data_IF_124648420852
#
_entry.id   IF_124648420852
#
_cell.length_a   1.000
_cell.length_b   1.000
_cell.length_c   1.000
_cell.angle_alpha   90.00
_cell.angle_beta   90.00
_cell.angle_gamma   90.00
#
_symmetry.space_group_name_H-M   'P 1'
#
loop_
_entity.id
_entity.type
_entity.pdbx_description
1 polymer ?
#
# COMPACT_ATOMS: atom_id res chain seq x y z
N UNK A 1 36.95 43.76 47.41
CA UNK A 1 35.46 43.11 47.61
C UNK A 1 34.32 43.45 46.90
N UNK A 2 34.17 43.28 45.53
CA UNK A 2 33.65 41.60 44.85
C UNK A 2 32.57 41.66 45.24
N UNK A 3 31.34 41.50 44.01
CA UNK A 3 30.31 40.99 43.63
C UNK A 3 28.94 41.50 43.70
N UNK A 4 28.11 41.87 42.78
CA UNK A 4 27.54 41.09 41.69
C UNK A 4 26.74 41.96 40.35
N UNK A 5 27.59 41.77 39.26
CA UNK A 5 26.82 42.25 38.04
C UNK A 5 25.94 41.29 38.14
N UNK A 6 24.29 42.01 37.43
CA UNK A 6 23.44 41.85 35.67
C UNK A 6 22.82 40.46 36.02
N UNK A 7 21.76 40.62 37.02
CA UNK A 7 20.68 39.92 36.02
C UNK A 7 20.33 40.67 34.72
N UNK A 8 19.83 39.28 33.62
CA UNK A 8 19.03 40.04 32.40
C UNK A 8 20.11 39.55 31.38
N UNK A 9 20.25 38.55 30.72
CA UNK A 9 20.23 38.30 29.16
C UNK A 9 20.30 36.76 29.23
N UNK A 10 19.65 35.91 29.63
CA UNK A 10 19.75 34.61 29.11
C UNK A 10 18.43 33.72 28.72
N UNK A 11 17.45 34.10 27.94
CA UNK A 11 16.45 33.79 27.64
C UNK A 11 16.09 33.50 26.37
N UNK A 12 16.72 33.57 25.49
CA UNK A 12 16.63 33.87 24.01
C UNK A 12 17.08 32.79 23.17
N UNK A 13 18.46 32.27 23.77
CA UNK A 13 19.15 31.57 22.73
C UNK A 13 18.72 29.72 22.78
N UNK A 14 17.53 29.42 23.54
CA UNK A 14 17.07 28.02 23.28
C UNK A 14 16.12 27.92 22.77
N UNK A 15 15.42 28.41 22.12
CA UNK A 15 14.16 28.27 21.49
C UNK A 15 14.37 28.02 19.71
N UNK A 16 15.13 27.94 19.73
CA UNK A 16 15.62 27.86 17.65
C UNK A 16 16.25 25.80 17.44
N UNK A 17 16.31 25.38 18.64
CA UNK A 17 17.23 24.22 18.69
C UNK A 17 16.13 23.08 18.36
N UNK A 18 14.46 23.27 18.52
CA UNK A 18 13.42 22.58 18.87
C UNK A 18 12.65 22.95 17.52
N UNK A 19 12.95 23.17 16.53
CA UNK A 19 12.23 22.99 15.34
C UNK A 19 12.23 21.38 15.05
N UNK A 20 11.42 20.63 15.18
CA UNK A 20 11.14 19.47 14.50
C UNK A 20 11.63 19.20 12.58
N UNK A 21 12.65 18.66 12.51
CA UNK A 21 12.84 18.50 11.44
C UNK A 21 11.90 18.09 10.83
N UNK A 22 10.51 18.72 10.12
CA UNK A 22 9.60 18.21 9.23
C UNK A 22 10.68 17.50 8.10
N UNK A 23 11.19 16.73 7.66
CA UNK A 23 11.43 16.07 6.84
C UNK A 23 9.76 15.70 5.63
N UNK A 24 9.94 16.76 4.94
CA UNK A 24 8.98 17.38 3.77
C UNK A 24 9.24 16.01 3.23
N UNK A 25 8.42 15.25 2.65
CA UNK A 25 9.00 14.03 1.75
C UNK A 25 9.64 14.79 0.05
N UNK A 26 10.22 14.43 -0.39
CA UNK A 26 11.38 15.71 -1.42
C UNK A 26 9.88 14.85 -2.62
N UNK A 27 9.77 16.02 -3.63
CA UNK A 27 9.56 15.71 -4.74
C UNK A 27 10.97 15.59 -5.46
N UNK A 28 10.84 14.22 -5.66
CA UNK A 28 11.72 13.89 -7.28
C UNK A 28 11.29 14.24 -8.24
N UNK A 29 12.23 14.95 -9.59
CA UNK A 29 11.73 15.42 -10.63
C UNK A 29 12.74 14.80 -11.79
N UNK A 30 13.33 13.76 -11.52
CA UNK A 30 14.27 12.97 -12.28
C UNK A 30 13.55 11.69 -13.12
N UNK A 31 12.92 12.05 -14.48
CA UNK A 31 11.84 11.29 -15.35
C UNK A 31 12.35 9.97 -15.30
N UNK A 32 13.95 9.37 -15.19
CA UNK A 32 14.53 8.08 -15.02
C UNK A 32 14.56 7.33 -13.74
N UNK A 33 14.57 8.15 -12.56
CA UNK A 33 14.16 8.15 -11.02
C UNK A 33 12.71 7.37 -10.98
N UNK A 34 11.84 8.47 -11.01
CA UNK A 34 10.37 8.00 -11.15
C UNK A 34 9.62 6.90 -12.13
N UNK A 35 10.10 6.81 -13.06
CA UNK A 35 10.11 5.51 -14.27
C UNK A 35 10.44 4.15 -13.52
N UNK A 36 11.94 4.26 -12.75
CA UNK A 36 12.36 3.25 -11.93
C UNK A 36 11.54 2.91 -11.07
N UNK A 37 10.81 4.14 -9.83
CA UNK A 37 10.35 4.00 -8.61
C UNK A 37 8.70 3.26 -9.44
N UNK A 38 7.84 3.52 -10.49
CA UNK A 38 6.95 3.28 -11.05
C UNK A 38 7.34 1.50 -11.16
N UNK A 39 7.94 1.21 -11.44
CA UNK A 39 8.53 -0.10 -12.17
C UNK A 39 8.82 -1.16 -11.13
N UNK A 40 9.57 -0.35 -9.73
CA UNK A 40 9.65 -1.17 -8.77
C UNK A 40 7.91 -1.43 -7.87
N UNK A 41 7.30 -0.57 -8.08
CA UNK A 41 5.89 -0.56 -7.11
C UNK A 41 4.96 -1.18 -8.16
N UNK A 42 5.64 -1.56 -9.06
CA UNK A 42 4.33 -2.24 -10.44
C UNK A 42 5.17 -3.96 -10.12
N UNK A 43 6.27 -4.22 -10.33
CA UNK A 43 7.25 -5.32 -10.13
C UNK A 43 6.75 -6.35 -8.30
N UNK A 44 6.76 -5.04 -7.70
CA UNK A 44 6.19 -5.94 -5.93
C UNK A 44 4.51 -6.08 -6.42
N UNK A 45 4.30 -5.39 -6.99
CA UNK A 45 2.99 -5.89 -7.04
C UNK A 45 2.47 -7.19 -7.62
N UNK A 46 3.05 -7.24 -8.67
CA UNK A 46 2.94 -8.66 -9.19
C UNK A 46 3.65 -9.68 -8.36
N UNK A 47 4.45 -9.26 -7.54
CA UNK A 47 5.06 -10.42 -7.15
C UNK A 47 3.88 -10.71 -5.75
N UNK A 48 3.49 -9.85 -5.55
CA UNK A 48 2.39 -10.26 -4.43
C UNK A 48 0.94 -10.83 -4.82
N UNK A 49 0.80 -10.77 -6.22
CA UNK A 49 -0.56 -10.77 -6.47
C UNK A 49 0.21 -12.72 -7.23
N UNK A 50 1.22 -12.89 -7.57
CA UNK A 50 1.45 -14.24 -8.19
C UNK A 50 1.83 -15.77 -6.95
N UNK A 51 2.25 -14.83 -5.37
CA UNK A 51 2.15 -15.32 -4.55
C UNK A 51 1.02 -15.50 -3.95
N UNK A 52 0.10 -14.43 -3.50
CA UNK A 52 -0.95 -14.66 -3.33
C UNK A 52 -2.18 -15.98 -3.80
N UNK A 53 -2.00 -15.78 -5.13
CA UNK A 53 -2.69 -16.59 -6.16
C UNK A 53 -2.25 -18.31 -6.05
N UNK A 54 -0.90 -18.41 -5.56
CA UNK A 54 -0.27 -19.30 -5.80
C UNK A 54 -0.57 -20.50 -4.07
N UNK A 55 -0.94 -19.51 -3.22
CA UNK A 55 -1.22 -20.13 -1.73
C UNK A 55 -2.82 -19.97 -1.68
N UNK A 56 -3.22 -19.57 -2.34
CA UNK A 56 -5.29 -19.11 -2.06
C UNK A 56 -5.38 -20.79 -2.77
N UNK A 57 -6.29 -21.55 -1.79
CA UNK A 57 -6.45 -22.99 -2.40
C UNK A 57 -8.61 -22.87 -2.27
N UNK A 58 -8.90 -22.33 -2.19
CA UNK A 58 -10.26 -21.62 -1.87
C UNK A 58 -10.76 -20.37 -1.86
N UNK A 59 -12.06 -20.65 -3.35
CA UNK A 59 -12.76 -19.48 -3.53
C UNK A 59 -14.46 -19.16 -2.90
N UNK A 60 -14.75 -18.23 -2.13
CA UNK A 60 -16.30 -17.89 -2.20
C UNK A 60 -16.41 -16.81 -3.08
N UNK A 61 -17.90 -16.49 -4.03
CA UNK A 61 -18.25 -15.77 -4.62
C UNK A 61 -20.22 -15.29 -3.39
N UNK A 62 -19.62 -14.06 -3.47
CA UNK A 62 -21.27 -13.29 -2.98
C UNK A 62 -21.46 -12.97 -3.76
N UNK A 63 -22.72 -13.18 -4.77
CA UNK A 63 -23.56 -11.86 -5.12
C UNK A 63 -24.45 -11.30 -4.59
N UNK A 64 -25.09 -10.37 -3.98
CA UNK A 64 -26.07 -10.38 -3.13
C UNK A 64 -27.40 -10.20 -4.58
N UNK A 65 -28.34 -10.59 -3.63
CA UNK A 65 -29.77 -10.70 -4.77
C UNK A 65 -30.45 -9.46 -5.53
N UNK A 66 -30.78 -10.07 -6.32
CA UNK A 66 -31.47 -9.39 -7.92
C UNK A 66 -31.83 -7.97 -7.50
N UNK A 67 -31.09 -7.07 -8.41
CA UNK A 67 -30.66 -5.61 -8.75
C UNK A 67 -29.69 -5.05 -7.77
N UNK A 68 -28.79 -5.74 -7.30
CA UNK A 68 -27.71 -4.92 -6.23
C UNK A 68 -26.20 -5.45 -7.93
N UNK A 69 -25.97 -4.02 -7.99
CA UNK A 69 -25.00 -3.80 -8.96
C UNK A 69 -23.23 -4.38 -8.11
N UNK A 70 -23.67 -5.13 -7.25
CA UNK A 70 -22.15 -5.29 -6.66
C UNK A 70 -21.65 -6.56 -6.49
N UNK A 71 -20.90 -7.29 -6.52
CA UNK A 71 -20.26 -8.27 -6.65
C UNK A 71 -18.84 -8.55 -5.67
N UNK A 72 -19.10 -9.40 -4.68
CA UNK A 72 -17.59 -9.77 -4.14
C UNK A 72 -17.48 -11.24 -3.87
N UNK A 73 -15.85 -11.41 -4.47
CA UNK A 73 -15.41 -12.35 -4.50
C UNK A 73 -14.18 -12.63 -3.95
N UNK A 74 -13.73 -13.82 -2.29
CA UNK A 74 -13.33 -13.87 -1.83
C UNK A 74 -12.35 -15.07 -1.87
N UNK A 75 -10.71 -14.81 -1.45
CA UNK A 75 -9.87 -16.07 -1.83
C UNK A 75 -9.81 -16.24 -0.33
N UNK A 76 -9.17 -17.59 0.23
CA UNK A 76 -8.54 -18.11 1.48
C UNK A 76 -7.34 -19.01 1.19
N UNK A 77 -5.96 -18.74 2.31
CA UNK A 77 -5.50 -19.69 2.53
C UNK A 77 -6.25 -20.61 3.21
N UNK A 78 -6.15 -22.27 3.16
CA UNK A 78 -6.28 -22.84 3.83
C UNK A 78 -5.28 -23.23 5.02
N UNK A 79 -5.13 -22.90 6.41
CA UNK A 79 -4.10 -23.08 7.09
C UNK A 79 -4.52 -24.73 7.63
N UNK A 80 -3.80 -25.78 7.40
CA UNK A 80 -4.33 -27.40 7.85
C UNK A 80 -3.98 -27.48 9.47
N UNK A 81 -4.74 -27.70 9.99
CA UNK A 81 -4.31 -28.26 11.30
C UNK A 81 -4.38 -30.09 11.04
N UNK A 82 -3.46 -30.54 11.67
CA UNK A 82 -3.23 -31.98 11.44
C UNK A 82 -4.58 -32.88 12.55
N UNK A 83 -4.65 -31.87 13.39
CA UNK A 83 -5.80 -32.26 14.76
C UNK A 83 -6.61 -31.11 14.61
N UNK A 84 -7.48 -31.06 14.22
CA UNK A 84 -8.74 -29.44 14.38
C UNK A 84 -9.54 -29.21 13.38
N UNK A 85 -10.38 -27.84 13.39
CA UNK A 85 -11.08 -27.36 12.45
C UNK A 85 -9.95 -26.46 11.03
N UNK A 86 -9.98 -26.91 10.40
CA UNK A 86 -9.03 -25.85 9.57
C UNK A 86 -9.37 -24.10 9.69
N UNK A 87 -8.57 -23.38 9.48
CA UNK A 87 -8.55 -21.94 10.10
C UNK A 87 -8.76 -21.72 8.25
N UNK A 88 -9.35 -21.24 8.28
CA UNK A 88 -9.41 -20.37 6.90
C UNK A 88 -9.16 -18.33 6.84
N UNK A 89 -8.01 -18.57 6.40
CA UNK A 89 -7.06 -16.71 6.71
C UNK A 89 -7.68 -16.34 5.12
N UNK A 90 -8.25 -14.88 5.02
CA UNK A 90 -8.46 -14.48 4.09
C UNK A 90 -6.98 -14.14 2.86
N UNK A 91 -7.13 -14.92 1.78
CA UNK A 91 -5.81 -14.31 1.02
C UNK A 91 -6.07 -13.23 -0.02
N UNK A 92 -7.37 -13.24 -0.25
CA UNK A 92 -7.55 -11.56 -1.24
C UNK A 92 -8.74 -11.53 -1.37
N UNK A 93 -9.24 -10.52 -1.51
CA UNK A 93 -11.04 -9.92 -1.93
C UNK A 93 -10.98 -9.40 -3.18
N UNK A 94 -11.78 -9.33 -3.84
CA UNK A 94 -12.18 -8.80 -5.16
C UNK A 94 -13.45 -8.27 -5.16
N UNK A 95 -13.64 -6.39 -5.30
CA UNK A 95 -15.00 -6.15 -5.08
C UNK A 95 -15.20 -5.26 -6.50
N UNK A 96 -16.35 -5.91 -7.56
CA UNK A 96 -17.05 -4.73 -8.33
C UNK A 96 -17.96 -4.57 -8.33
N UNK A 97 -18.27 -3.18 -8.29
CA UNK A 97 -19.67 -2.52 -8.34
C UNK A 97 -19.99 -1.43 -9.92
N UNK A 98 -21.26 -2.05 -10.46
CA UNK A 98 -21.45 -1.28 -11.15
C UNK A 98 -21.66 -0.63 -10.88
N UNK A 99 -22.34 0.47 -11.61
CA UNK A 99 -22.64 2.28 -11.64
C UNK A 99 -24.26 2.41 -12.40
N UNK A 100 -24.74 2.93 -11.97
CA UNK A 100 -26.20 3.13 -13.26
C UNK A 100 -25.67 3.65 -14.24
N UNK A 101 -24.82 4.41 -13.91
CA UNK A 101 -23.82 5.38 -15.36
C UNK A 101 -23.37 3.88 -16.57
N UNK A 102 -23.18 2.56 -15.83
CA UNK A 102 -22.59 1.56 -16.87
C UNK A 102 -21.36 1.33 -16.36
N UNK A 103 -20.32 2.84 -15.04
CA UNK A 103 -18.99 1.89 -15.27
C UNK A 103 -19.28 1.34 -14.03
N UNK A 104 -17.97 0.56 -14.84
CA UNK A 104 -17.40 -0.64 -13.29
C UNK A 104 -16.28 0.10 -13.19
N UNK A 105 -16.52 -0.40 -11.22
CA UNK A 105 -15.29 -0.05 -10.62
C UNK A 105 -14.82 -1.19 -9.64
N UNK A 106 -13.71 -1.15 -9.79
CA UNK A 106 -13.21 -2.94 -9.25
C UNK A 106 -11.99 -2.61 -8.26
N UNK A 107 -12.01 -3.11 -7.24
CA UNK A 107 -11.14 -3.64 -6.35
C UNK A 107 -10.73 -4.50 -5.82
N UNK A 108 -9.30 -4.74 -5.85
CA UNK A 108 -8.84 -6.23 -5.55
C UNK A 108 -7.74 -5.56 -4.01
N UNK A 109 -8.32 -6.36 -3.41
CA UNK A 109 -7.05 -6.30 -1.75
C UNK A 109 -6.91 -7.88 -1.39
N UNK A 110 -5.11 -7.71 -1.77
CA UNK A 110 -4.63 -8.94 -1.14
C UNK A 110 -4.22 -8.33 0.26
N UNK A 111 -4.20 -9.75 0.63
CA UNK A 111 -3.65 -10.04 2.20
C UNK A 111 -2.67 -11.23 2.55
N UNK A 112 -1.66 -11.08 3.03
CA UNK A 112 -0.63 -12.19 3.63
C UNK A 112 -0.65 -12.23 5.14
N UNK A 113 -0.79 -13.45 5.59
CA UNK A 113 -0.99 -13.71 7.37
C UNK A 113 -2.53 -12.95 7.64
N UNK A 114 -3.23 -12.00 6.94
CA UNK A 114 -4.41 -11.69 7.56
C UNK A 114 -4.04 -9.70 7.28
N UNK A 115 -2.83 -9.75 7.03
CA UNK A 115 -2.28 -8.05 7.34
C UNK A 115 -2.40 -7.63 5.60
N UNK A 116 -3.43 -6.74 5.03
CA UNK A 116 -3.51 -5.79 3.79
C UNK A 116 -1.70 -5.81 3.06
N UNK A 117 -1.64 -6.51 1.93
CA UNK A 117 -0.29 -5.72 1.42
C UNK A 117 -0.48 -5.33 0.01
N UNK A 118 -1.40 -5.65 -0.88
CA UNK A 118 -1.56 -5.33 -1.77
C UNK A 118 -3.20 -4.57 -1.92
N UNK A 119 -2.81 -3.46 -3.03
CA UNK A 119 -4.80 -2.72 -2.98
C UNK A 119 -4.90 -2.35 -4.56
N UNK A 120 -5.22 -3.27 -5.55
CA UNK A 120 -5.42 -2.16 -6.67
C UNK A 120 -7.16 -1.75 -6.97
N UNK A 121 -7.31 -0.68 -7.58
CA UNK A 121 -8.52 -0.18 -8.58
C UNK A 121 -8.36 -0.08 -9.39
N UNK A 122 -9.21 -0.39 -10.04
CA UNK A 122 -9.39 -0.35 -11.90
C UNK A 122 -11.07 0.31 -12.32
N UNK A 123 -11.07 0.87 -12.89
CA UNK A 123 -12.49 1.47 -13.98
C UNK A 123 -12.34 1.04 -15.03
N UNK A 124 -13.59 0.48 -15.77
CA UNK A 124 -13.73 -0.09 -16.70
C UNK A 124 -12.61 -0.98 -16.95
N UNK A 125 -11.92 -1.79 -15.66
CA UNK A 125 -11.34 -2.88 -15.87
C UNK A 125 -9.63 -2.21 -16.69
N UNK A 126 -8.99 -1.14 -16.39
CA UNK A 126 -8.32 -0.68 -16.48
C UNK A 126 -7.71 -0.39 -14.97
N UNK A 127 -6.33 -0.36 -14.78
CA UNK A 127 -5.80 -0.07 -13.54
C UNK A 127 -5.77 1.23 -13.61
N UNK A 128 -6.13 1.77 -12.79
CA UNK A 128 -6.03 3.02 -11.87
C UNK A 128 -5.30 3.91 -10.68
N UNK A 129 -5.02 2.76 -10.14
CA UNK A 129 -4.49 2.69 -8.73
C UNK A 129 -3.55 1.31 -8.35
N UNK A 130 -2.54 1.20 -7.60
CA UNK A 130 -1.85 0.63 -7.23
C UNK A 130 -1.16 0.59 -6.19
N UNK A 131 -1.49 0.02 -5.01
CA UNK A 131 -0.54 0.29 -3.59
C UNK A 131 -0.03 -1.07 -2.86
N UNK A 132 1.18 -1.00 -2.59
CA UNK A 132 1.72 -1.46 -1.83
C UNK A 132 2.18 -1.54 -0.39
N UNK A 133 1.22 -2.11 0.52
CA UNK A 133 1.73 -1.71 2.29
C UNK A 133 3.07 -2.21 2.77
N UNK A 134 3.34 -1.70 3.32
CA UNK A 134 4.11 -2.22 4.08
C UNK A 134 4.38 -3.33 5.17
N UNK A 135 4.62 -4.14 5.40
CA UNK A 135 4.44 -5.59 6.63
C UNK A 135 4.82 -5.45 7.43
N UNK A 136 3.97 -5.42 9.03
CA UNK A 136 4.36 -5.16 10.25
C UNK A 136 4.78 -6.26 10.54
N UNK A 137 5.74 -7.22 10.52
CA UNK A 137 6.18 -8.59 11.16
C UNK A 137 4.94 -9.64 10.46
N UNK A 138 5.34 -10.69 9.43
CA UNK A 138 4.53 -11.77 9.78
C UNK A 138 5.56 -12.37 10.21
N UNK A 139 4.91 -13.16 11.24
CA UNK A 139 6.15 -13.94 12.48
C UNK A 139 6.46 -15.25 11.61
N UNK A 140 6.46 -15.61 10.25
CA UNK A 140 6.42 -16.71 10.04
C UNK A 140 6.89 -16.93 8.66
N UNK A 141 7.06 -15.58 8.07
CA UNK A 141 7.79 -15.39 6.60
C UNK A 141 8.74 -14.43 6.36
N UNK A 142 9.67 -15.12 5.57
CA UNK A 142 11.04 -14.73 5.18
C UNK A 142 10.55 -13.90 3.59
N UNK A 143 9.59 -13.25 3.85
CA UNK A 143 9.69 -11.97 2.82
C UNK A 143 10.91 -11.30 2.94
N UNK A 144 11.91 -11.52 2.64
CA UNK A 144 13.23 -10.79 2.34
C UNK A 144 13.53 -9.81 2.80
N UNK A 145 14.22 -10.00 4.12
CA UNK A 145 14.47 -9.51 5.07
C UNK A 145 14.90 -8.05 4.82
N UNK A 146 14.24 -6.88 4.73
CA UNK A 146 14.42 -5.53 4.37
C UNK A 146 12.94 -4.98 4.31
N UNK A 147 12.42 -4.08 5.47
CA UNK A 147 11.28 -3.52 5.27
C UNK A 147 11.23 -2.96 4.25
N UNK A 148 9.97 -4.06 3.06
CA UNK A 148 9.27 -3.40 2.30
C UNK A 148 9.14 -2.43 1.45
N UNK A 149 9.38 -0.94 1.40
CA UNK A 149 9.23 -0.01 1.28
C UNK A 149 7.38 0.30 0.25
N UNK A 150 6.88 1.19 1.85
CA UNK A 150 5.53 1.41 1.00
C UNK A 150 5.61 1.66 -0.30
N UNK A 151 4.38 1.55 -1.21
CA UNK A 151 4.39 2.42 -2.36
C UNK A 151 3.23 2.17 -2.97
N UNK A 152 3.15 3.45 -4.16
CA UNK A 152 1.72 3.49 -4.74
C UNK A 152 2.16 4.07 -5.51
N UNK A 153 1.61 3.59 -7.16
CA UNK A 153 1.20 4.64 -8.04
C UNK A 153 0.02 4.73 -8.61
N UNK A 154 -0.41 6.02 -8.94
CA UNK A 154 -1.72 6.60 -10.01
C UNK A 154 -1.56 6.50 -11.35
N UNK A 155 -2.90 6.10 -12.07
CA UNK A 155 -3.04 6.35 -13.65
C UNK A 155 -1.90 7.92 -13.92
N UNK A 156 -2.37 8.74 -13.05
CA UNK A 156 -2.28 10.37 -13.55
C UNK A 156 -0.46 10.29 -13.11
N UNK A 157 0.17 9.35 -13.12
CA UNK A 157 1.66 9.93 -12.80
C UNK A 157 1.96 9.96 -11.68
N UNK A 158 1.16 9.99 -10.66
CA UNK A 158 1.78 10.33 -9.27
C UNK A 158 2.43 8.70 -9.02
N UNK A 159 3.57 8.68 -8.45
CA UNK A 159 4.46 7.45 -8.03
C UNK A 159 4.98 8.05 -6.52
N UNK A 160 4.49 7.25 -5.42
CA UNK A 160 5.49 7.04 -3.80
C UNK A 160 6.54 6.16 -4.03
N UNK A 161 7.59 5.71 -3.68
CA UNK A 161 7.99 4.22 -2.84
C UNK A 161 9.19 4.89 -2.00
N UNK A 162 8.72 4.35 -0.94
CA UNK A 162 9.32 4.44 0.62
C UNK A 162 9.14 5.84 1.21
N UNK A 163 10.15 6.64 1.42
CA UNK A 163 10.04 8.34 1.48
C UNK A 163 9.69 9.13 0.44
N UNK A 164 10.02 8.39 -0.90
CA UNK A 164 10.26 9.81 -2.07
C UNK A 164 9.13 9.41 -2.57
N UNK A 165 8.57 10.83 -3.52
CA UNK A 165 7.58 11.13 -4.23
C UNK A 165 8.35 11.27 -5.28
N UNK A 166 7.63 11.14 -6.59
CA UNK A 166 7.73 11.21 -7.72
C UNK A 166 6.81 11.33 -8.67
N UNK A 167 6.94 12.65 -9.81
CA UNK A 167 5.99 12.63 -10.72
C UNK A 167 6.22 12.67 -12.14
N UNK A 168 5.57 11.78 -12.94
CA UNK A 168 5.92 10.94 -14.21
C UNK A 168 5.35 12.02 -14.61
N UNK A 169 6.32 12.82 -16.04
CA UNK A 169 6.11 13.29 -17.42
C UNK A 169 4.74 12.30 -18.37
N UNK A 170 4.19 11.35 -17.81
CA UNK A 170 2.93 11.13 -18.58
C UNK A 170 2.52 10.03 -17.77
N UNK A 171 1.41 9.75 -18.26
CA UNK A 171 0.02 9.03 -17.41
C UNK A 171 0.79 7.80 -17.26
N UNK A 172 0.45 7.12 -16.45
CA UNK A 172 0.67 5.72 -16.12
C UNK A 172 -0.34 4.74 -16.55
N UNK A 173 0.71 4.11 -17.79
CA UNK A 173 0.17 2.59 -18.06
C UNK A 173 0.67 1.90 -17.39
N UNK A 174 -0.10 0.85 -17.03
CA UNK A 174 -0.54 -0.18 -16.30
C UNK A 174 -0.50 -1.34 -17.02
#
# INVERSE_FOLDING_TARGET
MLLQRIFSTAAVAVSLCLLPQLSQAQLVNDPAQAAAARDSVLARANDYHQRIEQRAKVFSVRVHRLGKRRRVVRGYYVQGSTVGPSVRKRAWKHVTRTLATGVVRERYLGYVEGEKVLEETRTNHQTTYVRVHRLVKASNVNFIIGRAPLGYCTSEGYVKWGREQYILTQPTRF
#
